data_IF_830149397845
#
_entry.id   IF_830149397845
#
_cell.length_a   1.000
_cell.length_b   1.000
_cell.length_c   1.000
_cell.angle_alpha   90.00
_cell.angle_beta   90.00
_cell.angle_gamma   90.00
#
_symmetry.space_group_name_H-M   'P 1'
#
loop_
_entity.id
_entity.type
_entity.pdbx_description
1 polymer ?
#
# COMPACT_ATOMS: atom_id res chain seq x y z
N UNK A 1 -36.93 -16.46 -86.41
CA UNK A 1 -36.11 -18.17 -85.34
C UNK A 1 -35.35 -17.19 -84.32
N UNK A 2 -35.99 -16.72 -83.14
CA UNK A 2 -37.14 -17.90 -82.42
C UNK A 2 -36.28 -18.09 -81.08
N UNK A 3 -36.34 -17.58 -79.74
CA UNK A 3 -36.22 -18.33 -78.53
C UNK A 3 -34.90 -18.93 -78.22
N UNK A 4 -34.31 -18.57 -77.21
CA UNK A 4 -34.83 -19.05 -75.89
C UNK A 4 -33.74 -18.50 -74.62
N UNK A 5 -34.73 -18.40 -73.78
CA UNK A 5 -34.25 -17.95 -72.39
C UNK A 5 -33.95 -19.01 -71.14
N UNK A 6 -33.37 -18.87 -70.15
CA UNK A 6 -33.40 -19.54 -68.89
C UNK A 6 -32.01 -20.48 -68.48
N UNK A 7 -31.39 -19.71 -67.42
CA UNK A 7 -30.95 -20.66 -66.24
C UNK A 7 -29.87 -21.29 -66.01
N UNK A 8 -29.29 -21.28 -65.19
CA UNK A 8 -28.09 -21.78 -64.56
C UNK A 8 -26.84 -20.95 -64.50
N UNK A 9 -26.58 -19.77 -64.00
CA UNK A 9 -25.98 -19.77 -62.86
C UNK A 9 -26.37 -18.81 -61.75
N UNK A 10 -27.02 -19.97 -60.69
CA UNK A 10 -27.19 -18.88 -59.55
C UNK A 10 -26.27 -19.18 -58.47
N UNK A 11 -26.20 -18.28 -57.57
CA UNK A 11 -25.56 -18.34 -56.47
C UNK A 11 -23.81 -18.49 -56.67
N UNK A 12 -23.35 -17.10 -56.74
CA UNK A 12 -22.42 -16.92 -55.65
C UNK A 12 -22.44 -15.75 -54.92
N UNK A 13 -22.50 -15.47 -54.07
CA UNK A 13 -23.02 -14.89 -52.54
C UNK A 13 -22.36 -13.04 -52.45
N UNK A 14 -22.41 -12.70 -53.02
CA UNK A 14 -22.41 -11.18 -53.02
C UNK A 14 -23.04 -10.89 -51.26
N UNK A 15 -21.89 -10.73 -50.15
CA UNK A 15 -22.44 -10.54 -48.43
C UNK A 15 -21.14 -10.27 -48.09
N UNK A 16 -20.37 -9.40 -48.33
CA UNK A 16 -18.66 -9.48 -47.56
C UNK A 16 -19.22 -8.04 -46.73
N UNK A 17 -20.08 -7.86 -45.78
CA UNK A 17 -20.11 -6.34 -44.94
C UNK A 17 -21.22 -6.18 -43.74
N UNK A 18 -20.04 -6.05 -42.79
CA UNK A 18 -20.59 -5.75 -41.17
C UNK A 18 -20.19 -6.63 -40.58
N UNK A 19 -19.61 -7.11 -39.72
CA UNK A 19 -19.50 -7.19 -38.27
C UNK A 19 -18.27 -7.17 -37.54
N UNK A 20 -17.74 -5.75 -37.86
CA UNK A 20 -16.45 -5.14 -37.32
C UNK A 20 -16.45 -4.27 -36.28
N UNK A 21 -17.04 -4.40 -34.84
CA UNK A 21 -17.56 -3.13 -34.09
C UNK A 21 -17.82 -4.52 -32.86
N UNK A 22 -16.54 -4.82 -31.82
CA UNK A 22 -17.08 -5.69 -30.89
C UNK A 22 -15.98 -5.25 -29.82
N UNK A 23 -16.07 -4.87 -28.65
CA UNK A 23 -15.23 -4.24 -27.25
C UNK A 23 -14.23 -3.59 -27.80
N UNK A 24 -13.94 -2.25 -27.64
CA UNK A 24 -12.63 -1.88 -26.64
C UNK A 24 -13.19 -2.15 -25.18
N UNK A 25 -12.76 -2.84 -24.82
CA UNK A 25 -13.34 -3.52 -23.16
C UNK A 25 -11.73 -2.77 -22.93
N UNK A 26 -12.25 -0.76 -22.42
CA UNK A 26 -11.51 -0.64 -21.47
C UNK A 26 -11.09 -1.41 -20.30
N UNK A 27 -10.02 -1.31 -19.80
CA UNK A 27 -9.58 -1.90 -18.95
C UNK A 27 -10.17 -0.98 -18.01
N UNK A 28 -11.44 -1.47 -17.17
CA UNK A 28 -11.57 -0.97 -15.64
C UNK A 28 -10.80 -0.70 -14.67
N UNK A 29 -10.01 -0.11 -14.95
CA UNK A 29 -8.81 0.79 -13.89
C UNK A 29 -9.24 -0.24 -12.13
N UNK A 30 -8.80 -0.57 -11.56
CA UNK A 30 -9.03 -0.43 -9.69
C UNK A 30 -9.61 0.87 -9.38
N UNK A 31 -10.33 1.39 -8.70
CA UNK A 31 -10.52 2.63 -8.39
C UNK A 31 -10.26 2.71 -6.69
N UNK A 32 -10.04 1.33 -6.34
CA UNK A 32 -9.47 0.96 -4.73
C UNK A 32 -9.17 -0.28 -4.66
N UNK A 33 -8.40 -0.26 -3.12
CA UNK A 33 -8.01 -1.57 -2.95
C UNK A 33 -8.22 -1.37 -1.32
N UNK A 34 -8.68 -2.83 -0.73
CA UNK A 34 -8.98 -3.10 0.14
C UNK A 34 -7.31 -3.08 1.16
N UNK A 35 -6.99 -2.31 2.29
CA UNK A 35 -5.61 -2.31 2.61
C UNK A 35 -6.09 -2.68 4.35
N UNK A 36 -6.86 -3.44 5.25
CA UNK A 36 -7.55 -3.74 5.89
C UNK A 36 -8.86 -4.40 6.08
N UNK A 37 -8.75 -5.15 6.65
CA UNK A 37 -10.33 -5.97 6.77
C UNK A 37 -10.33 -7.11 8.26
N UNK A 38 -11.51 -6.63 8.35
CA UNK A 38 -11.59 -7.64 9.66
C UNK A 38 -13.57 -7.70 9.85
N UNK A 39 -13.61 -9.06 11.13
CA UNK A 39 -14.36 -9.59 10.83
C UNK A 39 -15.49 -10.60 10.27
N UNK A 40 -16.63 -10.70 10.11
CA UNK A 40 -17.15 -11.40 9.55
C UNK A 40 -17.21 -11.72 8.17
N UNK A 41 -17.08 -10.62 7.44
CA UNK A 41 -17.07 -10.40 6.13
C UNK A 41 -15.45 -10.08 5.57
N UNK A 42 -14.49 -10.42 6.64
CA UNK A 42 -13.30 -10.56 5.77
C UNK A 42 -12.75 -11.63 4.40
N UNK A 43 -13.36 -12.41 4.87
CA UNK A 43 -13.48 -13.46 3.76
C UNK A 43 -13.65 -12.64 2.63
N UNK A 44 -14.82 -12.34 2.58
CA UNK A 44 -14.90 -11.57 0.71
C UNK A 44 -14.72 -10.62 0.42
N UNK A 45 -13.50 -9.91 1.72
CA UNK A 45 -13.05 -8.55 1.21
C UNK A 45 -11.69 -9.09 1.92
N UNK A 46 -10.24 -9.90 1.38
CA UNK A 46 -9.64 -10.16 1.77
C UNK A 46 -8.30 -8.77 2.07
N UNK A 47 -7.64 -8.78 2.75
CA UNK A 47 -6.24 -7.59 2.43
C UNK A 47 -5.71 -7.40 0.77
N UNK A 48 -5.88 -6.63 0.34
CA UNK A 48 -5.24 -6.74 -1.07
C UNK A 48 -6.25 -6.61 -2.00
N UNK A 49 -7.16 -6.91 -2.02
CA UNK A 49 -8.49 -6.89 -3.29
C UNK A 49 -8.66 -5.57 -3.25
N UNK A 50 -8.47 -5.85 -4.85
CA UNK A 50 -8.94 -4.71 -6.20
C UNK A 50 -9.97 -4.56 -5.99
N UNK A 51 -10.68 -3.59 -5.81
CA UNK A 51 -12.26 -3.11 -6.11
C UNK A 51 -12.81 -2.25 -7.59
N UNK A 52 -13.52 -2.61 -8.38
CA UNK A 52 -14.16 -1.49 -9.41
C UNK A 52 -14.81 -0.31 -8.80
N UNK A 53 -14.95 0.67 -10.02
CA UNK A 53 -15.62 1.93 -10.07
C UNK A 53 -17.12 1.37 -9.24
N UNK A 54 -17.51 2.31 -8.64
CA UNK A 54 -19.35 2.08 -7.55
C UNK A 54 -18.80 0.53 -7.28
N UNK A 55 -18.54 -0.10 -6.81
CA UNK A 55 -18.06 -1.27 -6.07
C UNK A 55 -18.98 -0.82 -4.69
N UNK A 56 -19.86 -2.35 -4.55
CA UNK A 56 -20.96 -2.45 -3.67
C UNK A 56 -20.33 -3.64 -2.69
N UNK A 57 -19.53 -2.68 -1.57
CA UNK A 57 -19.19 -3.05 0.04
C UNK A 57 -20.34 -3.61 0.90
N UNK A 58 -20.69 -4.84 1.01
CA UNK A 58 -21.93 -5.51 1.91
C UNK A 58 -20.73 -5.92 3.15
N UNK A 59 -21.30 -5.15 4.12
CA UNK A 59 -20.75 -5.58 5.89
C UNK A 59 -22.14 -6.18 6.76
N UNK A 60 -21.38 -6.96 7.64
CA UNK A 60 -21.90 -7.63 9.01
C UNK A 60 -21.62 -6.52 9.88
N UNK A 61 -22.49 -7.12 11.05
CA UNK A 61 -22.48 -6.35 12.49
C UNK A 61 -21.35 -6.65 12.81
N UNK A 62 -20.31 -5.96 13.27
CA UNK A 62 -19.06 -5.71 13.84
C UNK A 62 -17.84 -6.14 12.91
N UNK A 63 -18.06 -6.25 11.56
CA UNK A 63 -17.07 -5.83 10.31
C UNK A 63 -16.43 -4.12 10.23
N UNK A 64 -15.17 -4.40 10.16
CA UNK A 64 -14.57 -3.36 9.59
C UNK A 64 -13.44 -3.28 8.65
N UNK A 65 -13.56 -2.79 7.43
CA UNK A 65 -12.58 -2.92 6.21
C UNK A 65 -12.80 -1.58 5.48
N UNK A 66 -11.19 -1.42 5.56
CA UNK A 66 -10.66 -0.19 5.22
C UNK A 66 -9.58 0.31 3.74
N UNK A 67 -10.49 0.73 2.97
CA UNK A 67 -10.29 0.79 1.44
C UNK A 67 -9.64 2.45 1.31
N UNK A 68 -8.62 1.99 0.27
CA UNK A 68 -7.50 2.99 -0.02
C UNK A 68 -8.63 3.29 -1.73
N UNK A 69 -8.84 4.47 -1.92
CA UNK A 69 -9.37 4.67 -3.01
C UNK A 69 -8.77 5.96 -3.68
N UNK A 70 -8.94 6.79 -4.87
CA UNK A 70 -8.61 7.95 -5.05
C UNK A 70 -8.81 8.99 -4.20
N UNK A 71 -9.78 9.06 -3.76
CA UNK A 71 -10.55 10.45 -2.59
C UNK A 71 -9.46 10.09 -0.99
N UNK A 72 -8.38 8.81 -0.97
CA UNK A 72 -7.81 8.44 -0.21
C UNK A 72 -8.30 7.23 0.59
N UNK A 73 -7.99 7.25 1.99
CA UNK A 73 -8.28 6.20 2.97
C UNK A 73 -9.60 6.13 3.29
N UNK A 74 -10.42 5.14 3.94
CA UNK A 74 -11.41 5.20 4.59
C UNK A 74 -11.68 4.17 5.57
N UNK A 75 -12.61 3.87 6.38
CA UNK A 75 -13.03 2.62 7.30
C UNK A 75 -14.21 2.94 7.33
N UNK A 76 -14.85 1.70 6.69
CA UNK A 76 -16.27 1.25 6.37
C UNK A 76 -16.60 0.11 7.60
N UNK A 77 -17.30 0.33 8.52
CA UNK A 77 -17.77 -0.12 9.44
C UNK A 77 -19.37 -0.67 9.28
N UNK A 78 -19.73 -1.86 9.71
CA UNK A 78 -20.99 -2.96 9.58
C UNK A 78 -22.26 -2.90 10.77
N UNK A 79 -22.90 -3.04 10.64
CA UNK A 79 -23.42 -3.87 9.44
C UNK A 79 -24.16 -2.49 8.38
N UNK A 80 -23.86 -3.06 7.05
CA UNK A 80 -24.20 -2.04 5.94
C UNK A 80 -23.76 -2.16 4.68
N UNK A 81 -24.88 -1.27 3.56
CA UNK A 81 -23.86 -1.41 2.25
C UNK A 81 -23.67 -0.01 2.16
N UNK A 82 -22.28 0.04 1.57
CA UNK A 82 -21.21 0.96 1.16
C UNK A 82 -21.17 1.13 0.01
N UNK A 83 -21.28 1.90 -0.84
CA UNK A 83 -20.75 2.54 -2.20
C UNK A 83 -19.41 3.04 -2.63
N UNK A 84 -18.79 2.63 -3.04
CA UNK A 84 -17.14 3.11 -3.19
C UNK A 84 -17.32 4.46 -4.41
N UNK A 85 -18.25 5.23 -4.55
CA UNK A 85 -18.60 6.43 -5.52
C UNK A 85 -17.56 7.56 -5.96
N UNK A 86 -16.03 7.75 -5.38
CA UNK A 86 -15.25 8.44 -5.09
C UNK A 86 -15.30 9.94 -4.37
N UNK A 87 -17.05 10.24 -4.60
CA UNK A 87 -17.60 11.59 -4.17
C UNK A 87 -17.51 11.59 -2.78
N UNK A 88 -16.67 11.26 -1.76
CA UNK A 88 -16.54 11.61 -0.92
C UNK A 88 -16.04 13.21 -0.55
N UNK A 89 -16.67 14.40 0.16
CA UNK A 89 -15.50 15.83 0.08
C UNK A 89 -15.21 15.40 1.29
N UNK A 90 -13.37 15.70 0.99
CA UNK A 90 -12.56 15.70 2.22
C UNK A 90 -11.79 17.32 1.95
N UNK A 91 -11.59 17.93 2.83
CA UNK A 91 -10.51 18.67 3.04
C UNK A 91 -9.21 18.44 2.83
N UNK A 92 -8.44 19.01 2.08
CA UNK A 92 -7.52 19.08 1.32
C UNK A 92 -6.07 18.39 1.91
N UNK A 93 -5.97 18.14 3.27
CA UNK A 93 -5.33 17.57 4.06
C UNK A 93 -5.11 16.66 3.98
N UNK A 94 -6.00 15.36 3.88
CA UNK A 94 -6.01 13.76 3.63
C UNK A 94 -4.94 13.28 2.74
N UNK A 95 -5.46 13.40 1.22
CA UNK A 95 -4.22 13.66 0.45
C UNK A 95 -3.06 14.00 0.12
N UNK A 96 -2.68 15.00 1.03
CA UNK A 96 -1.27 15.38 1.12
C UNK A 96 -0.44 14.79 2.33
N UNK A 97 -1.78 14.38 3.24
CA UNK A 97 -0.60 13.33 4.12
C UNK A 97 -0.04 12.16 3.22
N UNK A 98 -0.97 11.41 2.61
CA UNK A 98 -1.19 10.17 2.28
C UNK A 98 0.53 9.92 0.77
N UNK A 99 -0.26 11.09 0.40
CA UNK A 99 1.14 11.29 -1.04
C UNK A 99 2.65 11.93 -0.45
N UNK A 100 2.50 12.41 1.44
CA UNK A 100 4.10 12.68 1.64
C UNK A 100 4.60 11.14 2.22
N UNK A 101 3.85 9.94 2.77
CA UNK A 101 4.01 8.84 2.94
C UNK A 101 4.49 7.85 2.29
N UNK A 102 3.73 8.02 0.84
CA UNK A 102 3.94 6.97 -0.39
C UNK A 102 5.42 8.06 -1.03
N UNK A 103 5.68 8.74 -0.90
CA UNK A 103 6.61 10.07 -1.40
C UNK A 103 7.91 8.81 -0.98
N UNK A 104 8.66 8.46 -1.82
CA UNK A 104 10.21 7.68 -2.12
C UNK A 104 11.66 8.49 -1.50
N UNK A 105 11.19 9.86 -1.47
CA UNK A 105 12.38 10.29 -0.72
C UNK A 105 11.62 11.01 0.54
N UNK A 106 11.99 10.54 1.87
CA UNK A 106 11.20 10.82 2.94
C UNK A 106 12.85 11.30 4.03
N UNK A 107 13.02 11.92 4.14
CA UNK A 107 13.93 12.35 5.22
C UNK A 107 12.23 13.06 6.55
N UNK A 108 12.72 12.32 7.79
CA UNK A 108 11.76 13.14 8.88
C UNK A 108 11.32 14.24 8.52
N UNK A 109 10.30 15.02 7.91
CA UNK A 109 9.58 16.29 8.21
C UNK A 109 9.33 16.58 9.41
N UNK A 110 10.30 17.35 10.42
CA UNK A 110 9.74 17.41 12.31
C UNK A 110 8.13 18.90 11.54
N UNK A 111 7.52 18.59 12.01
CA UNK A 111 6.40 19.28 11.62
C UNK A 111 6.54 19.78 12.95
N UNK A 112 7.29 21.56 13.30
CA UNK A 112 7.63 22.52 13.87
C UNK A 112 6.65 23.55 13.85
N UNK A 113 5.40 22.51 13.90
CA UNK A 113 3.78 23.58 14.13
C UNK A 113 4.30 24.65 15.53
N UNK A 114 4.04 25.94 15.05
CA UNK A 114 3.93 26.42 16.32
C UNK A 114 2.46 27.15 16.65
N UNK A 115 2.54 26.18 17.57
CA UNK A 115 1.10 26.43 18.90
C UNK A 115 1.04 28.04 19.32
N UNK A 116 0.33 28.75 19.39
CA UNK A 116 -0.07 29.88 19.99
C UNK A 116 -0.87 29.06 21.22
N UNK A 117 -0.63 28.70 22.32
CA UNK A 117 -1.12 28.37 23.25
C UNK A 117 -0.32 27.98 24.25
N UNK A 118 0.06 28.36 25.67
CA UNK A 118 0.65 27.62 26.40
C UNK A 118 -0.48 26.77 27.54
N UNK A 119 0.11 25.70 27.65
CA UNK A 119 -0.21 24.71 28.71
C UNK A 119 0.40 23.02 28.81
N UNK A 120 0.96 23.08 29.55
CA UNK A 120 1.88 21.65 29.27
C UNK A 120 2.31 21.17 28.31
N UNK A 121 3.36 20.65 27.62
CA UNK A 121 4.29 19.98 26.96
C UNK A 121 3.66 18.99 26.85
N UNK A 122 3.14 18.43 25.77
CA UNK A 122 2.30 17.27 25.50
C UNK A 122 3.36 16.22 25.79
N UNK A 123 3.54 15.22 26.73
CA UNK A 123 4.30 13.60 26.41
C UNK A 123 3.74 13.42 25.20
N UNK A 124 5.47 13.79 23.97
CA UNK A 124 5.19 12.97 22.98
C UNK A 124 4.93 11.90 22.79
N UNK A 125 3.83 10.84 22.71
CA UNK A 125 3.97 9.62 22.72
C UNK A 125 4.89 8.97 21.77
N UNK A 126 5.93 8.15 21.95
CA UNK A 126 6.67 7.65 21.10
C UNK A 126 5.94 6.98 19.75
N UNK A 127 6.56 7.74 18.41
CA UNK A 127 5.63 7.16 17.09
C UNK A 127 5.41 6.17 17.25
N UNK A 128 4.22 5.30 17.03
CA UNK A 128 3.68 3.88 17.21
C UNK A 128 4.07 3.39 15.60
N UNK A 129 4.56 3.81 14.86
CA UNK A 129 4.81 3.24 13.77
C UNK A 129 5.52 4.69 12.73
N UNK A 130 6.53 4.30 11.32
CA UNK A 130 7.02 4.88 10.52
C UNK A 130 5.83 5.96 9.94
N UNK A 131 6.51 7.25 9.50
CA UNK A 131 5.78 8.16 8.84
C UNK A 131 6.04 7.96 7.22
N UNK A 132 6.53 6.85 7.06
CA UNK A 132 6.97 6.79 5.20
C UNK A 132 6.67 4.99 5.28
N UNK A 133 5.98 4.58 4.24
CA UNK A 133 5.57 3.62 3.83
C UNK A 133 6.46 2.89 3.57
N UNK A 134 7.67 3.19 3.03
CA UNK A 134 9.50 2.65 2.34
C UNK A 134 9.85 2.35 3.67
N UNK A 135 9.52 2.95 4.64
CA UNK A 135 10.84 2.43 6.03
C UNK A 135 10.26 0.94 6.13
N UNK A 136 11.47 0.55 6.82
CA UNK A 136 11.26 -0.90 7.58
C UNK A 136 10.74 -1.08 9.03
N UNK A 137 9.67 -1.29 9.72
CA UNK A 137 10.01 -1.09 11.02
C UNK A 137 10.53 -2.65 11.58
N UNK A 138 11.88 -2.38 12.51
CA UNK A 138 12.38 -3.11 12.85
C UNK A 138 11.78 -3.95 14.02
N UNK A 139 10.72 -3.44 14.82
CA UNK A 139 9.67 -3.87 15.72
C UNK A 139 9.19 -4.83 15.41
N UNK A 140 8.29 -4.88 13.99
CA UNK A 140 7.36 -5.75 13.64
C UNK A 140 7.50 -6.76 13.19
N UNK A 141 8.38 -6.89 11.85
CA UNK A 141 9.08 -8.05 11.23
C UNK A 141 8.23 -7.98 9.71
N UNK A 142 7.60 -8.99 8.86
CA UNK A 142 7.06 -9.09 7.95
C UNK A 142 7.73 -8.91 6.44
N UNK A 143 6.68 -8.79 5.70
CA UNK A 143 6.97 -8.38 4.16
C UNK A 143 6.85 -7.31 3.49
N UNK A 144 7.93 -6.66 3.21
CA UNK A 144 8.24 -5.03 2.88
C UNK A 144 8.73 -5.21 1.37
N UNK A 145 7.57 -4.35 0.85
CA UNK A 145 8.23 -3.93 -1.18
C UNK A 145 9.18 -3.05 -0.85
N UNK A 146 10.03 -2.93 -1.29
CA UNK A 146 11.17 -2.03 -1.32
C UNK A 146 11.59 -1.18 -3.16
N UNK A 147 10.94 0.33 -2.60
CA UNK A 147 11.42 0.81 -4.21
C UNK A 147 12.49 1.60 -4.64
N UNK A 148 13.20 1.06 -3.63
CA UNK A 148 14.71 1.75 -3.68
C UNK A 148 15.66 0.72 -2.93
N UNK A 149 15.96 0.07 -3.17
CA UNK A 149 17.31 -0.75 -2.68
C UNK A 149 18.66 0.00 -2.25
N UNK A 150 18.74 0.94 -2.73
CA UNK A 150 20.14 1.94 -2.32
C UNK A 150 19.65 2.99 -1.25
N UNK A 151 18.50 3.37 -1.06
CA UNK A 151 17.96 4.15 -0.07
C UNK A 151 17.10 3.67 1.02
N UNK A 152 17.21 2.48 1.06
CA UNK A 152 16.33 1.79 1.81
C UNK A 152 16.54 1.93 3.42
N UNK A 153 15.53 2.10 4.17
CA UNK A 153 15.91 2.82 5.53
C UNK A 153 15.08 1.83 6.82
N UNK A 154 15.91 1.61 7.20
CA UNK A 154 15.30 0.56 8.89
C UNK A 154 15.12 2.18 9.77
N UNK A 155 13.43 1.78 9.90
CA UNK A 155 12.76 2.65 11.70
C UNK A 155 12.76 2.18 12.98
N UNK A 156 13.17 2.41 13.57
CA UNK A 156 13.16 1.79 14.95
C UNK A 156 11.58 2.68 15.89
N UNK A 157 10.75 2.39 16.65
CA UNK A 157 10.08 3.07 17.85
C UNK A 157 10.75 3.86 18.59
N UNK A 158 11.41 3.13 19.45
CA UNK A 158 11.99 4.15 20.49
C UNK A 158 13.55 4.66 19.88
N UNK A 159 13.39 5.85 20.42
CA UNK A 159 14.33 6.90 19.96
C UNK A 159 15.31 7.22 21.37
N UNK A 160 14.64 7.22 22.37
CA UNK A 160 14.80 8.13 23.30
C UNK A 160 16.82 7.57 23.64
N UNK A 161 17.50 6.48 23.54
CA UNK A 161 18.34 6.00 23.97
C UNK A 161 19.28 5.98 22.51
N UNK A 162 20.61 5.58 22.49
CA UNK A 162 21.45 4.99 21.62
C UNK A 162 20.80 3.58 20.95
N UNK A 163 20.81 2.94 20.29
CA UNK A 163 20.56 1.53 20.15
C UNK A 163 21.35 0.89 19.00
N UNK A 164 21.55 -0.34 19.19
CA UNK A 164 22.34 -1.42 18.44
C UNK A 164 21.43 -2.56 17.85
N UNK A 165 21.68 -2.86 17.04
CA UNK A 165 20.58 -4.28 16.82
C UNK A 165 21.71 -4.63 15.55
N UNK A 166 21.78 -5.86 15.13
CA UNK A 166 22.25 -6.81 14.10
C UNK A 166 21.65 -7.25 13.52
N UNK A 167 21.73 -7.18 11.68
CA UNK A 167 21.23 -8.02 10.66
C UNK A 167 21.64 -8.65 10.43
N UNK A 168 20.93 -9.77 9.96
CA UNK A 168 21.62 -11.10 9.64
C UNK A 168 20.66 -11.59 8.58
N UNK A 169 21.43 -11.75 6.88
CA UNK A 169 20.79 -12.18 6.07
C UNK A 169 20.57 -13.95 5.93
N UNK A 170 20.11 -14.32 4.66
CA UNK A 170 20.03 -16.03 4.95
C UNK A 170 21.49 -16.38 4.44
N UNK A 171 22.06 -15.52 3.59
CA UNK A 171 23.72 -16.03 2.86
C UNK A 171 24.76 -16.12 4.54
N UNK A 172 24.25 -15.87 5.74
CA UNK A 172 24.81 -15.55 6.82
C UNK A 172 25.95 -14.21 6.39
N UNK A 173 25.81 -13.12 5.85
CA UNK A 173 26.37 -11.94 5.94
C UNK A 173 25.74 -10.92 6.74
N UNK A 174 26.67 -10.40 8.30
CA UNK A 174 25.81 -9.71 9.10
C UNK A 174 26.13 -7.96 8.98
N UNK A 175 25.60 -7.13 9.74
CA UNK A 175 26.02 -5.94 9.91
C UNK A 175 25.14 -5.30 11.34
N UNK A 176 25.66 -4.83 11.63
CA UNK A 176 25.61 -4.17 13.50
C UNK A 176 25.26 -2.71 12.83
N UNK A 177 23.21 -2.53 12.87
CA UNK A 177 22.55 -1.36 12.63
C UNK A 177 22.58 -0.20 14.05
N UNK A 178 23.16 0.98 14.25
CA UNK A 178 23.29 2.06 15.48
C UNK A 178 22.55 2.78 14.84
N UNK A 179 21.45 3.12 15.81
CA UNK A 179 20.64 4.35 15.90
C UNK A 179 21.35 5.00 17.14
N UNK A 180 21.28 6.61 16.92
CA UNK A 180 21.43 7.14 17.76
C UNK A 180 20.49 7.90 18.50
N UNK A 181 20.23 8.51 19.74
CA UNK A 181 19.11 8.79 20.39
C UNK A 181 18.94 10.06 19.78
N UNK A 182 17.28 10.27 19.76
CA UNK A 182 16.91 11.40 18.84
C UNK A 182 16.67 11.05 17.49
N UNK A 183 17.42 9.90 17.00
CA UNK A 183 16.89 9.93 15.60
C UNK A 183 16.42 8.39 15.24
N UNK A 184 15.27 7.72 14.75
CA UNK A 184 14.88 6.87 14.95
C UNK A 184 15.23 5.84 13.37
N UNK A 185 16.13 6.67 12.98
CA UNK A 185 16.01 6.24 10.91
C UNK A 185 17.77 5.77 10.77
N UNK A 186 17.90 4.73 10.30
CA UNK A 186 18.87 3.95 9.90
C UNK A 186 18.98 3.68 8.29
N UNK A 187 19.97 4.00 7.60
CA UNK A 187 20.01 4.01 6.12
C UNK A 187 20.31 2.34 6.24
N UNK A 188 19.78 1.20 5.28
CA UNK A 188 20.49 -0.22 4.97
C UNK A 188 21.48 -0.50 5.31
N UNK A 189 22.20 -1.46 5.51
CA UNK A 189 24.09 -1.37 5.23
C UNK A 189 24.53 -2.21 4.04
N UNK A 190 23.87 -1.56 3.16
CA UNK A 190 23.93 -2.58 1.44
C UNK A 190 25.79 -2.71 1.31
N UNK A 191 25.84 -2.29 1.56
CA UNK A 191 28.16 -2.42 1.59
C UNK A 191 28.23 -3.90 2.27
N UNK A 192 27.49 -4.28 3.34
CA UNK A 192 27.53 -5.55 3.70
C UNK A 192 26.32 -6.71 3.28
N UNK A 193 25.65 -5.92 3.47
CA UNK A 193 24.65 -7.40 3.40
C UNK A 193 23.48 -6.83 2.68
N UNK A 194 23.33 -6.62 1.35
CA UNK A 194 22.27 -6.08 0.37
C UNK A 194 21.09 -6.63 0.15
N UNK A 195 20.61 -5.96 -0.29
CA UNK A 195 19.51 -5.87 -0.86
C UNK A 195 18.83 -6.85 -1.84
N UNK A 196 18.04 -8.07 -1.69
CA UNK A 196 18.04 -9.34 -2.15
C UNK A 196 16.49 -9.02 -2.67
N UNK A 197 15.70 -9.25 -3.80
CA UNK A 197 14.49 -9.73 -4.31
C UNK A 197 14.42 -10.91 -3.65
N UNK A 198 13.14 -11.18 -2.90
CA UNK A 198 12.29 -12.19 -1.85
C UNK A 198 13.44 -12.67 -0.70
N UNK A 199 14.31 -12.22 -0.53
CA UNK A 199 15.30 -12.74 0.49
C UNK A 199 14.41 -12.50 1.85
N UNK A 200 14.90 -13.49 3.10
CA UNK A 200 14.65 -13.12 4.30
C UNK A 200 16.24 -12.79 5.15
N UNK A 201 15.80 -11.39 6.00
CA UNK A 201 16.82 -11.03 6.83
C UNK A 201 16.55 -11.38 8.62
N UNK A 202 17.08 -11.50 9.43
CA UNK A 202 16.62 -11.14 10.59
C UNK A 202 17.25 -10.86 11.37
N UNK A 203 16.41 -9.23 12.16
CA UNK A 203 17.03 -8.52 12.87
C UNK A 203 16.61 -8.94 14.24
N UNK A 204 18.26 -8.65 14.75
CA UNK A 204 17.97 -8.89 16.18
C UNK A 204 18.51 -7.29 16.75
N UNK A 205 18.08 -7.11 18.48
CA UNK A 205 18.19 -5.99 19.45
C UNK A 205 18.41 -6.83 20.34
N UNK A 206 19.06 -5.85 21.37
CA UNK A 206 18.85 -6.39 22.89
C UNK A 206 17.65 -6.13 23.50
N UNK A 207 16.46 -5.51 22.93
CA UNK A 207 15.13 -5.10 23.27
C UNK A 207 14.52 -6.03 22.37
N UNK A 208 13.75 -7.04 22.91
CA UNK A 208 12.72 -7.91 21.96
C UNK A 208 12.83 -8.66 21.57
N UNK A 209 12.21 -9.64 20.79
CA UNK A 209 12.87 -10.90 20.41
C UNK A 209 13.07 -10.53 18.68
N UNK A 210 13.91 -11.82 18.50
CA UNK A 210 14.72 -11.51 16.82
C UNK A 210 13.33 -11.74 15.27
N UNK A 211 12.98 -10.42 14.69
CA UNK A 211 12.29 -9.82 13.93
C UNK A 211 12.48 -10.70 12.67
N UNK A 212 11.64 -11.49 11.52
CA UNK A 212 12.19 -11.37 10.31
C UNK A 212 11.27 -10.86 9.06
N UNK A 213 12.28 -10.41 8.58
CA UNK A 213 12.39 -8.97 7.90
C UNK A 213 12.41 -9.88 6.12
N UNK A 214 11.01 -9.81 5.10
CA UNK A 214 11.13 -10.41 3.86
C UNK A 214 11.16 -9.25 2.88
N UNK A 215 11.92 -9.02 1.88
CA UNK A 215 12.43 -8.02 1.11
C UNK A 215 11.65 -8.17 -0.46
N UNK A 216 10.77 -7.62 -0.85
CA UNK A 216 10.60 -7.41 -2.29
C UNK A 216 10.79 -6.22 -3.08
N UNK A 217 11.67 -6.57 -3.97
CA UNK A 217 12.09 -5.45 -4.75
C UNK A 217 10.97 -5.19 -5.80
N UNK A 218 10.74 -4.45 -5.86
CA UNK A 218 9.85 -3.44 -7.17
C UNK A 218 10.62 -3.20 -8.18
N UNK A 219 10.78 -3.99 -9.08
CA UNK A 219 11.18 -3.49 -10.50
C UNK A 219 11.09 -2.09 -11.42
N UNK A 220 9.35 -1.59 -10.68
CA UNK A 220 8.49 -0.49 -10.92
C UNK A 220 7.64 -0.13 -9.92
N UNK A 221 7.96 1.02 -9.78
CA UNK A 221 6.93 1.18 -8.87
C UNK A 221 5.99 2.78 -9.21
N UNK A 222 4.59 2.58 -8.82
CA UNK A 222 3.58 3.31 -10.04
C UNK A 222 3.76 4.84 -9.23
N UNK A 223 2.89 5.71 -9.98
CA UNK A 223 3.10 6.57 -9.29
C UNK A 223 1.66 7.31 -8.83
N UNK A 224 0.66 6.56 -9.15
CA UNK A 224 -0.68 7.00 -8.30
C UNK A 224 -0.31 5.53 -7.32
N UNK A 225 -1.03 5.99 -6.58
CA UNK A 225 -1.21 5.55 -4.69
C UNK A 225 -2.27 4.00 -4.49
N UNK A 226 -3.22 4.06 -5.26
CA UNK A 226 -3.74 2.90 -5.59
C UNK A 226 -3.11 2.11 -5.99
N UNK A 227 -2.45 2.24 -7.29
CA UNK A 227 -2.01 0.81 -8.10
C UNK A 227 -0.65 0.90 -6.94
N UNK A 228 0.01 1.75 -6.27
CA UNK A 228 1.08 1.70 -5.21
C UNK A 228 0.77 0.31 -4.39
N UNK A 229 -0.55 1.00 -3.41
CA UNK A 229 -1.36 -0.41 -2.79
C UNK A 229 -1.70 -1.35 -3.25
N UNK A 230 -1.93 -1.73 -4.44
CA UNK A 230 -2.24 -2.69 -5.31
C UNK A 230 -1.05 -3.78 -5.58
N UNK A 231 0.01 -3.16 -5.93
CA UNK A 231 1.27 -3.56 -5.93
C UNK A 231 1.83 -4.37 -5.06
N UNK A 232 1.81 -3.17 -3.38
CA UNK A 232 1.99 -4.32 -2.47
C UNK A 232 1.15 -4.97 -1.64
N UNK A 233 0.05 -5.40 -2.28
CA UNK A 233 -0.93 -5.90 -1.91
C UNK A 233 -0.36 -7.55 -2.85
N UNK A 234 -0.15 -7.32 -4.41
CA UNK A 234 0.10 -8.56 -4.88
C UNK A 234 1.38 -9.08 -4.49
N UNK A 235 2.35 -8.42 -3.92
CA UNK A 235 3.28 -8.58 -3.28
C UNK A 235 3.51 -9.33 -2.23
N UNK A 236 2.33 -9.02 -1.53
CA UNK A 236 2.48 -9.51 -0.23
C UNK A 236 3.08 -9.10 1.10
N UNK A 237 3.32 -7.36 0.63
CA UNK A 237 3.70 -6.22 1.60
C UNK A 237 3.04 -5.78 2.90
N UNK A 238 2.06 -6.72 3.44
CA UNK A 238 1.16 -6.79 4.43
C UNK A 238 1.61 -5.52 5.95
N UNK A 239 3.41 -5.14 6.18
CA UNK A 239 3.24 -4.68 6.92
C UNK A 239 3.18 -3.05 6.81
N UNK A 240 3.49 -2.84 5.40
CA UNK A 240 2.86 -1.75 4.43
C UNK A 240 1.72 -1.26 4.52
N UNK A 241 0.83 -1.93 3.81
CA UNK A 241 -0.65 -2.20 4.13
C UNK A 241 -1.25 -1.92 5.47
N UNK A 242 -0.66 -2.30 6.15
CA UNK A 242 -1.17 -1.84 7.85
C UNK A 242 -0.45 -0.90 8.10
N UNK A 243 0.04 -0.32 7.68
CA UNK A 243 0.73 1.44 7.85
C UNK A 243 -0.27 1.94 7.26
N UNK A 244 -0.72 2.08 6.05
CA UNK A 244 -1.69 2.57 5.18
C UNK A 244 -3.32 2.66 5.95
N UNK A 245 -3.88 1.44 6.60
CA UNK A 245 -4.86 1.20 7.42
C UNK A 245 -4.61 2.29 8.63
N UNK A 246 -3.59 1.85 9.13
CA UNK A 246 -3.38 2.58 10.60
C UNK A 246 -3.64 4.32 10.38
N UNK A 247 -3.64 4.91 9.46
CA UNK A 247 -3.71 6.34 9.57
C UNK A 247 -4.61 6.63 8.88
N UNK A 248 -5.49 5.66 8.13
CA UNK A 248 -6.87 5.54 7.99
C UNK A 248 -7.79 6.08 9.21
N UNK A 249 -7.46 5.25 9.88
CA UNK A 249 -7.72 4.57 11.45
C UNK A 249 -7.72 6.35 12.42
N UNK A 250 -6.35 6.72 12.08
CA UNK A 250 -6.27 7.66 13.10
C UNK A 250 -6.87 8.86 12.40
N UNK A 251 -6.95 9.42 11.10
CA UNK A 251 -7.90 10.49 10.53
C UNK A 251 -9.10 10.77 11.60
N UNK A 252 -10.01 9.45 11.30
CA UNK A 252 -11.32 8.91 11.70
C UNK A 252 -11.22 9.55 13.04
N UNK A 253 -10.44 9.23 14.09
CA UNK A 253 -10.79 9.29 15.40
C UNK A 253 -10.22 10.88 15.91
N UNK A 254 -9.72 11.55 14.82
CA UNK A 254 -9.59 13.02 15.43
C UNK A 254 -10.33 14.12 14.56
N UNK A 255 -11.45 13.82 13.98
CA UNK A 255 -12.42 14.42 13.48
C UNK A 255 -13.38 14.52 14.47
#
# INVERSE_FOLDING_TARGET
>A
MGWVDRKLIRKGVAGMAALAGMAIAGSAMAQSVVVRSTGPSAGAYPQGKKLPAHATVVLKGGDQVTVLDKAGTRVLAGPGTFTLNGAVNRDGGGATALASMMARGGGARTRTGAVRGATAAPVVAAPTAPENVWHIDVSKGGTYCVADPAALVLWRPDKTLDGTGTLLSQDGSTADVSWRAGNPLKVWPSATVPVVDGQTYTFSSPVGGPVKIRTMVLATVPTDEVEIAGTMAEKGCTAQLDLLANLASATQAGG
#
